data_IF_748340392001
#
_entry.id   IF_748340392001
#
_cell.length_a   1.000
_cell.length_b   1.000
_cell.length_c   1.000
_cell.angle_alpha   90.00
_cell.angle_beta   90.00
_cell.angle_gamma   90.00
#
_symmetry.space_group_name_H-M   'P 1'
#
loop_
_entity.id
_entity.type
_entity.pdbx_description
1 polymer ?
#
# COMPACT_ATOMS: atom_id res chain seq x y z
N UNK A 1 -50.54 56.53 -53.97
CA UNK A 1 -51.50 54.99 -53.74
C UNK A 1 -50.64 54.51 -52.38
N UNK A 2 -51.05 54.17 -51.44
CA UNK A 2 -50.69 52.66 -50.17
C UNK A 2 -50.66 51.75 -50.83
N UNK A 3 -49.77 51.22 -51.19
CA UNK A 3 -49.45 49.28 -50.77
C UNK A 3 -48.43 48.96 -49.38
N UNK A 4 -49.03 48.38 -48.54
CA UNK A 4 -48.27 47.50 -47.45
C UNK A 4 -47.95 46.53 -48.12
N UNK A 5 -46.65 45.87 -48.11
CA UNK A 5 -46.59 44.41 -48.14
C UNK A 5 -45.64 44.08 -47.05
N UNK A 6 -46.30 43.00 -46.13
CA UNK A 6 -46.06 42.71 -44.69
C UNK A 6 -44.50 41.96 -45.28
N UNK A 7 -43.94 41.72 -43.30
CA UNK A 7 -42.87 41.10 -43.13
C UNK A 7 -43.38 39.22 -42.94
N UNK A 8 -42.96 38.79 -43.54
CA UNK A 8 -43.08 37.13 -43.19
C UNK A 8 -41.61 36.99 -42.06
N UNK A 9 -41.65 36.96 -41.21
CA UNK A 9 -40.27 36.35 -40.66
C UNK A 9 -40.80 34.68 -40.34
N UNK A 10 -39.82 33.98 -41.25
CA UNK A 10 -39.55 32.72 -40.84
C UNK A 10 -39.10 32.21 -39.61
N UNK A 11 -39.49 32.15 -38.42
CA UNK A 11 -39.02 31.42 -37.42
C UNK A 11 -38.70 29.86 -37.49
N UNK A 12 -37.13 29.32 -37.52
CA UNK A 12 -36.74 28.05 -36.98
C UNK A 12 -36.86 27.87 -36.00
N UNK A 13 -38.07 27.21 -35.87
CA UNK A 13 -37.59 26.14 -34.29
C UNK A 13 -36.57 25.41 -34.55
N UNK A 14 -35.47 25.54 -33.84
CA UNK A 14 -34.64 24.98 -34.05
C UNK A 14 -34.90 23.60 -32.90
N UNK A 15 -36.01 22.57 -33.21
CA UNK A 15 -36.09 21.45 -32.07
C UNK A 15 -34.08 20.88 -31.70
N UNK A 16 -33.61 21.81 -30.50
CA UNK A 16 -32.80 20.52 -30.40
C UNK A 16 -33.08 19.31 -29.56
N UNK A 17 -33.83 18.30 -30.22
CA UNK A 17 -33.67 16.71 -29.60
C UNK A 17 -32.50 16.41 -28.59
N UNK A 18 -32.52 16.68 -27.76
CA UNK A 18 -31.65 16.24 -26.20
C UNK A 18 -31.41 14.54 -26.65
N UNK A 19 -31.07 14.20 -27.68
CA UNK A 19 -31.03 12.82 -27.41
C UNK A 19 -30.05 12.12 -26.82
N UNK A 20 -30.00 11.76 -25.43
CA UNK A 20 -29.01 11.25 -24.96
C UNK A 20 -29.39 9.33 -25.47
N UNK A 21 -28.53 9.30 -26.32
CA UNK A 21 -28.24 8.28 -26.89
C UNK A 21 -27.44 7.30 -25.77
N UNK A 22 -28.22 6.34 -25.25
CA UNK A 22 -27.68 5.21 -24.38
C UNK A 22 -26.25 4.68 -24.79
N UNK A 23 -24.88 4.89 -24.63
CA UNK A 23 -24.13 3.96 -25.10
C UNK A 23 -24.52 2.70 -25.77
N UNK A 24 -23.47 2.40 -26.85
CA UNK A 24 -23.61 1.26 -27.54
C UNK A 24 -22.97 -0.05 -26.15
N UNK A 25 -23.30 -1.33 -26.83
CA UNK A 25 -22.31 -2.34 -26.03
C UNK A 25 -21.49 -2.19 -26.15
N UNK A 26 -20.76 -1.67 -27.83
CA UNK A 26 -19.03 -1.69 -27.84
C UNK A 26 -18.55 -0.39 -27.06
N UNK A 27 -19.42 0.49 -26.75
CA UNK A 27 -18.81 1.25 -26.31
C UNK A 27 -18.64 1.13 -24.59
N UNK A 28 -19.55 0.44 -24.44
CA UNK A 28 -19.36 -0.12 -23.12
C UNK A 28 -18.37 -1.04 -22.60
N UNK A 29 -17.94 -1.96 -23.68
CA UNK A 29 -16.84 -2.62 -23.43
C UNK A 29 -15.40 -2.04 -23.65
N UNK A 30 -15.68 -0.75 -23.90
CA UNK A 30 -14.29 0.02 -24.02
C UNK A 30 -14.07 0.93 -23.28
N UNK A 31 -15.33 0.91 -22.72
CA UNK A 31 -15.37 1.82 -21.24
C UNK A 31 -15.26 0.64 -19.95
N UNK A 32 -15.04 -0.41 -20.12
CA UNK A 32 -15.16 -1.76 -18.93
C UNK A 32 -13.69 -1.55 -18.90
N UNK A 33 -12.91 -1.94 -20.23
CA UNK A 33 -11.40 -2.17 -20.33
C UNK A 33 -10.76 -1.06 -19.69
N UNK A 34 -11.51 -0.12 -19.70
CA UNK A 34 -10.55 1.72 -18.81
C UNK A 34 -10.44 1.25 -17.72
N UNK A 35 -12.37 0.82 -17.22
CA UNK A 35 -12.02 0.44 -15.98
C UNK A 35 -11.47 -0.56 -15.14
N UNK A 36 -11.12 -1.62 -15.44
CA UNK A 36 -10.34 -2.92 -15.62
C UNK A 36 -8.90 -2.21 -15.18
N UNK A 37 -8.27 -1.00 -16.53
CA UNK A 37 -7.06 -0.88 -16.65
C UNK A 37 -6.54 0.42 -15.09
N UNK A 38 -7.53 1.26 -14.72
CA UNK A 38 -7.47 2.06 -13.48
C UNK A 38 -7.56 1.35 -12.28
N UNK A 39 -8.10 -0.11 -12.56
CA UNK A 39 -8.45 -0.93 -11.23
C UNK A 39 -6.90 -1.52 -11.13
N UNK A 40 -6.13 -2.12 -11.93
CA UNK A 40 -4.89 -2.73 -12.17
C UNK A 40 -3.68 -1.31 -11.48
N UNK A 41 -3.87 -0.27 -12.20
CA UNK A 41 -3.09 0.77 -11.72
C UNK A 41 -3.28 1.28 -10.28
N UNK A 42 -4.37 0.79 -9.82
CA UNK A 42 -4.96 1.42 -8.29
C UNK A 42 -4.04 0.37 -7.57
N UNK A 43 -4.33 -0.93 -8.19
CA UNK A 43 -3.64 -1.89 -7.46
C UNK A 43 -1.82 -1.76 -7.22
N UNK A 44 -1.25 -1.41 -8.13
CA UNK A 44 -0.17 -1.01 -8.06
C UNK A 44 0.45 -0.58 -7.13
N UNK A 45 -0.68 0.86 -7.35
CA UNK A 45 0.46 2.11 -6.45
C UNK A 45 -0.20 1.84 -5.21
N UNK A 46 -1.44 1.02 -4.47
CA UNK A 46 -1.44 0.67 -3.40
C UNK A 46 -1.06 -0.30 -2.90
N UNK A 47 0.08 -1.30 -3.50
CA UNK A 47 1.15 -1.99 -3.32
C UNK A 47 2.30 -2.11 -3.51
N UNK A 48 2.94 -1.15 -3.48
CA UNK A 48 4.05 -0.86 -3.49
C UNK A 48 5.12 -2.05 -4.17
N UNK A 49 5.19 -2.71 -2.92
CA UNK A 49 6.63 -4.35 -2.69
C UNK A 49 5.42 -5.16 -4.05
N UNK A 50 4.11 -5.06 -3.92
CA UNK A 50 3.70 -6.36 -4.83
C UNK A 50 3.65 -5.81 -6.43
N UNK A 51 4.12 -4.45 -6.33
CA UNK A 51 4.08 -3.74 -7.85
C UNK A 51 5.72 -4.38 -8.24
N UNK A 52 6.69 -4.12 -7.25
CA UNK A 52 8.25 -4.37 -7.41
C UNK A 52 8.43 -5.93 -7.80
N UNK A 53 7.37 -7.01 -7.03
CA UNK A 53 6.98 -8.09 -7.47
C UNK A 53 6.72 -8.62 -9.18
N UNK A 54 5.61 -7.42 -9.20
CA UNK A 54 5.11 -7.60 -10.78
C UNK A 54 5.99 -7.60 -11.69
N UNK A 55 7.04 -6.62 -11.88
CA UNK A 55 8.26 -5.97 -12.64
C UNK A 55 7.82 -4.83 -12.68
N UNK A 56 7.31 -4.33 -11.77
CA UNK A 56 6.19 -2.68 -12.08
C UNK A 56 7.50 -1.56 -11.20
N UNK A 57 8.90 -1.30 -11.87
CA UNK A 57 9.15 -0.46 -11.30
C UNK A 57 9.14 0.79 -10.89
N UNK A 58 8.33 1.84 -11.24
CA UNK A 58 8.22 2.89 -10.69
C UNK A 58 7.91 3.32 -9.48
N UNK A 59 7.35 2.37 -8.13
CA UNK A 59 7.34 2.48 -6.99
C UNK A 59 8.33 1.43 -6.36
N UNK A 60 9.23 1.02 -6.97
CA UNK A 60 10.61 0.92 -5.84
C UNK A 60 10.77 1.50 -5.00
N UNK A 61 10.77 2.50 -5.08
CA UNK A 61 11.07 3.61 -3.66
C UNK A 61 10.00 3.90 -2.60
N UNK A 62 9.25 3.34 -3.09
CA UNK A 62 8.02 3.67 -1.80
C UNK A 62 7.67 2.50 -1.06
N UNK A 63 7.37 2.43 0.30
CA UNK A 63 6.87 1.63 0.99
C UNK A 63 5.14 2.19 1.48
N UNK A 64 4.01 1.42 1.69
CA UNK A 64 3.23 1.42 2.18
C UNK A 64 2.98 1.88 3.32
N UNK A 65 1.89 2.83 4.09
CA UNK A 65 1.62 3.37 5.40
C UNK A 65 0.39 2.79 5.48
N UNK A 66 0.08 1.40 4.98
CA UNK A 66 -1.65 0.87 4.75
C UNK A 66 -2.33 0.88 6.59
N UNK A 67 -1.70 1.63 7.87
CA UNK A 67 -2.58 1.20 8.42
C UNK A 67 -2.77 3.18 9.31
N UNK A 68 -1.80 4.10 8.75
CA UNK A 68 -2.55 5.56 8.71
C UNK A 68 -3.46 5.85 8.20
N UNK A 69 -4.05 6.64 9.13
CA UNK A 69 -5.70 7.34 8.70
C UNK A 69 -6.11 7.97 7.38
N UNK A 70 -4.90 8.41 6.88
CA UNK A 70 -4.72 9.04 5.53
C UNK A 70 -4.83 8.05 4.60
N UNK A 71 -4.05 6.90 4.54
CA UNK A 71 -3.84 5.51 3.72
C UNK A 71 -5.24 5.01 3.66
N UNK A 72 -5.90 4.85 4.95
CA UNK A 72 -6.88 4.06 4.87
C UNK A 72 -8.10 4.88 4.04
N UNK A 73 -8.11 6.06 4.83
CA UNK A 73 -9.34 6.75 3.84
C UNK A 73 -8.97 6.88 2.04
N UNK A 74 -7.87 7.06 1.70
CA UNK A 74 -7.94 7.25 0.10
C UNK A 74 -8.20 5.47 -0.29
N UNK A 75 -8.16 4.92 0.40
CA UNK A 75 -7.85 3.30 0.27
C UNK A 75 -10.00 3.66 0.07
N UNK A 76 -10.46 3.81 0.89
CA UNK A 76 -12.09 3.59 1.24
C UNK A 76 -12.85 4.37 0.34
N UNK A 77 -12.19 5.65 -0.14
CA UNK A 77 -12.77 6.78 -1.45
C UNK A 77 -12.34 6.04 -2.72
N UNK A 78 -11.74 5.13 -2.86
CA UNK A 78 -11.07 4.49 -4.42
C UNK A 78 -11.66 3.29 -4.34
N UNK A 79 -12.18 2.50 -3.56
CA UNK A 79 -12.96 1.37 -3.30
C UNK A 79 -14.24 2.22 -3.43
N UNK A 80 -14.86 2.90 -2.77
CA UNK A 80 -16.18 3.20 -2.90
C UNK A 80 -16.36 4.11 -4.35
N UNK A 81 -15.60 4.75 -5.24
CA UNK A 81 -15.79 4.95 -6.03
C UNK A 81 -15.91 4.15 -7.23
N UNK A 82 -14.32 2.91 -7.70
CA UNK A 82 -14.77 1.77 -8.10
C UNK A 82 -16.40 1.31 -7.97
N UNK A 83 -16.86 0.93 -6.79
CA UNK A 83 -17.80 0.10 -6.39
C UNK A 83 -19.44 1.20 -6.94
N UNK A 84 -19.34 2.31 -7.22
CA UNK A 84 -19.95 3.45 -7.77
C UNK A 84 -20.34 3.63 -9.48
N UNK A 85 -19.13 3.35 -10.19
CA UNK A 85 -18.73 2.52 -11.44
C UNK A 85 -19.42 1.80 -12.08
N UNK A 86 -19.27 0.67 -10.96
CA UNK A 86 -19.35 -1.07 -11.35
C UNK A 86 -21.03 -1.47 -11.20
N UNK A 87 -21.32 -0.66 -10.31
CA UNK A 87 -23.25 -0.06 -10.20
C UNK A 87 -23.86 0.11 -11.25
N UNK A 88 -23.18 0.96 -12.52
CA UNK A 88 -23.80 1.70 -13.37
C UNK A 88 -23.76 0.20 -14.82
N UNK A 89 -23.39 -0.99 -14.58
CA UNK A 89 -23.63 -2.00 -15.52
C UNK A 89 -24.43 -2.42 -14.95
N UNK A 90 -25.15 -3.95 -15.62
CA UNK A 90 -25.39 -4.78 -15.73
C UNK A 90 -25.10 -5.63 -16.80
N UNK A 91 -25.64 -7.16 -16.61
CA UNK A 91 -25.16 -7.96 -17.75
C UNK A 91 -25.45 -8.35 -19.06
N UNK A 92 -25.97 -7.27 -19.90
CA UNK A 92 -26.61 -7.16 -20.88
C UNK A 92 -25.65 -6.35 -21.65
N UNK A 93 -25.27 -5.24 -20.94
CA UNK A 93 -24.27 -4.24 -21.17
C UNK A 93 -22.87 -4.05 -21.91
N UNK A 94 -22.30 -5.87 -21.37
CA UNK A 94 -20.68 -5.71 -21.36
C UNK A 94 -20.82 -7.64 -21.89
N UNK A 95 -19.66 -8.20 -22.16
CA UNK A 95 -19.75 -9.68 -22.33
C UNK A 95 -20.08 -10.56 -21.18
N UNK A 96 -20.32 -12.08 -21.46
CA UNK A 96 -20.22 -12.62 -20.02
C UNK A 96 -18.88 -12.62 -19.50
N UNK A 97 -17.55 -13.44 -19.51
CA UNK A 97 -16.76 -12.77 -19.19
C UNK A 97 -16.20 -11.20 -18.72
N UNK A 98 -16.60 -10.22 -19.61
CA UNK A 98 -16.58 -9.02 -18.27
C UNK A 98 -17.36 -8.87 -17.43
N UNK A 99 -18.54 -9.33 -17.78
CA UNK A 99 -19.44 -9.69 -16.23
C UNK A 99 -18.89 -9.89 -15.18
N UNK A 100 -18.49 -11.37 -15.46
CA UNK A 100 -17.79 -12.09 -14.29
C UNK A 100 -16.36 -11.21 -13.67
N UNK A 101 -15.87 -10.88 -14.87
CA UNK A 101 -14.76 -9.80 -13.81
C UNK A 101 -15.35 -8.88 -13.24
N UNK A 102 -16.56 -8.20 -13.77
CA UNK A 102 -16.73 -6.90 -13.11
C UNK A 102 -17.36 -7.50 -11.28
N UNK A 103 -18.03 -8.53 -11.65
CA UNK A 103 -18.51 -8.99 -10.32
C UNK A 103 -17.14 -9.80 -9.70
N UNK A 104 -16.24 -10.02 -9.86
CA UNK A 104 -15.13 -10.70 -8.78
C UNK A 104 -14.11 -9.35 -8.62
N UNK A 105 -14.44 -8.20 -9.33
CA UNK A 105 -13.93 -6.45 -8.89
C UNK A 105 -14.41 -6.06 -7.87
N UNK A 106 -16.20 -6.03 -7.40
CA UNK A 106 -17.23 -5.66 -6.99
C UNK A 106 -17.09 -6.66 -5.47
N UNK A 107 -16.76 -7.97 -5.36
CA UNK A 107 -16.73 -8.40 -4.76
C UNK A 107 -15.12 -7.90 -3.78
N UNK A 108 -14.34 -8.11 -4.36
CA UNK A 108 -12.74 -7.82 -4.01
C UNK A 108 -12.91 -6.01 -3.29
N UNK A 109 -13.53 -5.27 -4.05
CA UNK A 109 -13.62 -3.76 -3.44
C UNK A 109 -14.44 -3.90 -2.48
N UNK A 110 -15.44 -4.68 -2.00
CA UNK A 110 -16.74 -4.84 -0.93
C UNK A 110 -15.89 -5.15 0.20
N UNK A 111 -15.13 -6.77 -0.28
CA UNK A 111 -14.21 -7.24 0.96
C UNK A 111 -13.35 -6.27 1.55
N UNK A 112 -12.59 -5.40 0.87
CA UNK A 112 -11.34 -5.27 1.22
C UNK A 112 -12.34 -2.99 1.99
N UNK A 113 -12.90 -2.86 1.49
CA UNK A 113 -14.26 -1.39 1.84
C UNK A 113 -14.44 -1.92 3.39
N UNK A 114 -15.25 -2.93 3.14
CA UNK A 114 -15.85 -3.48 4.93
C UNK A 114 -14.55 -3.57 5.54
N UNK A 115 -13.46 -4.41 5.40
CA UNK A 115 -12.40 -4.41 6.77
C UNK A 115 -11.78 -3.16 6.74
N UNK A 116 -11.73 -2.03 5.99
CA UNK A 116 -11.18 -0.81 6.18
C UNK A 116 -12.36 0.22 7.10
N UNK A 117 -13.88 -0.17 6.83
CA UNK A 117 -14.52 0.67 7.21
C UNK A 117 -15.27 -0.09 9.27
N UNK A 118 -14.40 -1.02 9.42
CA UNK A 118 -14.98 -2.09 11.22
C UNK A 118 -14.54 -1.29 11.87
N UNK A 119 -14.59 -1.74 13.09
CA UNK A 119 -14.51 -0.97 14.54
C UNK A 119 -12.97 -1.19 14.66
N UNK A 120 -12.40 -2.37 14.33
CA UNK A 120 -11.09 -2.62 14.41
C UNK A 120 -10.66 -2.98 12.80
N UNK A 121 -9.89 -2.02 12.26
CA UNK A 121 -9.28 -1.87 10.94
C UNK A 121 -8.39 -3.06 10.36
N UNK A 122 -9.21 -4.11 10.16
CA UNK A 122 -8.56 -5.01 9.31
C UNK A 122 -8.53 -5.18 7.58
N UNK A 123 -7.35 -4.73 7.22
CA UNK A 123 -6.49 -5.03 5.72
C UNK A 123 -6.22 -6.22 5.55
N UNK A 124 -6.85 -7.09 4.97
CA UNK A 124 -6.21 -8.25 4.12
C UNK A 124 -5.25 -8.22 3.27
N UNK A 125 -4.08 -7.90 3.87
CA UNK A 125 -2.46 -7.41 3.44
C UNK A 125 -2.24 -7.30 2.03
N UNK A 126 -1.73 -6.99 1.37
CA UNK A 126 -1.40 -7.53 -0.24
C UNK A 126 -0.44 -8.56 0.15
N UNK A 127 0.50 -8.89 1.03
CA UNK A 127 1.44 -9.48 0.92
C UNK A 127 1.29 -11.20 1.21
N UNK A 128 0.10 -11.22 2.09
CA UNK A 128 -0.22 -12.69 1.78
C UNK A 128 -2.33 -12.99 2.21
N UNK A 129 -2.39 -12.23 1.73
CA UNK A 129 -4.21 -11.73 2.25
C UNK A 129 -4.50 -12.26 3.51
N UNK A 130 -3.37 -11.95 4.36
CA UNK A 130 -3.92 -12.38 5.70
C UNK A 130 -4.31 -10.84 6.51
N UNK A 131 -5.32 -10.96 7.44
CA UNK A 131 -6.06 -9.86 8.23
C UNK A 131 -4.76 -9.07 8.79
N UNK A 132 -4.07 -7.95 8.73
CA UNK A 132 -3.48 -7.11 9.50
C UNK A 132 -4.37 -6.75 10.11
N UNK A 133 -4.24 -6.07 11.55
CA UNK A 133 -4.96 -5.34 12.18
C UNK A 133 -3.99 -4.31 12.71
N UNK A 134 -5.06 -3.07 12.42
CA UNK A 134 -4.32 -1.78 12.46
C UNK A 134 -3.38 -1.27 13.70
N UNK A 135 -4.59 -1.80 14.51
CA UNK A 135 -3.58 -1.39 16.10
C UNK A 135 -3.18 -2.44 16.67
N UNK A 136 -2.86 -4.02 15.69
CA UNK A 136 -2.04 -4.95 16.02
C UNK A 136 -0.88 -4.96 14.57
N UNK A 137 0.07 -4.21 14.45
CA UNK A 137 0.40 -3.62 13.43
C UNK A 137 2.07 -4.91 13.20
N UNK A 138 2.28 -5.08 14.23
CA UNK A 138 3.30 -6.30 14.30
C UNK A 138 3.18 -7.60 15.20
N UNK A 139 3.77 -8.44 14.66
CA UNK A 139 3.94 -9.84 15.21
C UNK A 139 5.02 -10.94 14.70
N UNK A 140 5.26 -11.49 15.86
CA UNK A 140 6.57 -12.34 15.84
C UNK A 140 6.84 -13.42 14.93
N UNK A 141 6.03 -13.62 13.85
CA UNK A 141 6.17 -14.69 12.52
C UNK A 141 5.84 -13.41 11.21
N UNK A 142 4.87 -12.76 11.53
CA UNK A 142 3.86 -12.35 10.29
C UNK A 142 3.61 -10.80 10.25
N UNK A 143 4.64 -9.73 9.81
CA UNK A 143 4.12 -8.59 9.98
C UNK A 143 5.22 -7.70 8.68
N UNK A 144 5.28 -6.96 8.21
CA UNK A 144 5.37 -5.73 7.11
C UNK A 144 7.30 -5.77 7.81
N UNK A 145 7.49 -5.04 9.19
CA UNK A 145 8.79 -5.43 9.07
C UNK A 145 9.77 -6.66 9.29
N UNK A 146 9.12 -7.87 9.33
CA UNK A 146 9.91 -9.02 9.33
C UNK A 146 9.86 -9.08 7.66
N UNK A 147 8.87 -8.85 7.05
CA UNK A 147 9.49 -8.89 5.34
C UNK A 147 10.23 -8.01 4.84
N UNK A 148 10.20 -6.66 5.00
CA UNK A 148 11.31 -5.63 4.87
C UNK A 148 12.30 -5.71 5.50
N UNK A 149 13.03 -6.51 6.47
CA UNK A 149 14.15 -6.99 6.42
C UNK A 149 14.70 -8.10 5.50
N UNK A 150 13.61 -8.73 5.27
CA UNK A 150 13.71 -10.00 3.92
C UNK A 150 14.35 -9.25 2.47
N UNK A 151 13.45 -8.01 2.35
CA UNK A 151 13.98 -7.20 1.47
C UNK A 151 15.22 -6.66 1.00
N UNK A 152 15.30 -6.07 2.46
CA UNK A 152 16.61 -5.49 2.96
C UNK A 152 18.12 -6.48 2.75
N UNK A 153 18.14 -7.66 2.96
CA UNK A 153 18.72 -8.78 2.70
C UNK A 153 19.70 -8.43 1.18
N UNK A 154 19.02 -8.14 0.33
CA UNK A 154 19.06 -7.71 -1.19
C UNK A 154 19.23 -9.44 -1.64
N UNK A 155 18.36 -10.32 -0.96
CA UNK A 155 18.02 -11.81 -1.68
C UNK A 155 16.52 -11.99 -2.17
N UNK A 156 15.65 -10.41 -2.08
CA UNK A 156 14.58 -11.39 -2.26
C UNK A 156 14.19 -10.06 -3.60
N UNK A 157 12.50 -9.85 -3.54
CA UNK A 157 12.14 -8.92 -4.95
C UNK A 157 12.78 -7.83 -5.13
N UNK A 158 13.21 -6.86 -3.99
CA UNK A 158 13.53 -5.55 -4.23
C UNK A 158 15.57 -5.59 -5.41
N UNK A 159 15.21 -5.12 -6.22
CA UNK A 159 16.44 -5.14 -7.14
C UNK A 159 17.40 -4.03 -6.43
N UNK A 160 18.81 -4.49 -6.87
CA UNK A 160 20.22 -4.23 -6.42
C UNK A 160 20.79 -4.47 -7.13
N UNK A 161 20.58 -3.89 -8.41
CA UNK A 161 21.07 -4.13 -10.51
C UNK A 161 21.76 -3.10 -10.68
N UNK A 162 21.44 -1.74 -10.35
CA UNK A 162 21.63 -0.08 -10.70
C UNK A 162 21.75 0.89 -9.44
N UNK A 163 22.61 1.85 -10.14
CA UNK A 163 22.84 2.93 -8.86
C UNK A 163 21.08 3.04 -8.25
N UNK A 164 20.23 3.42 -9.05
CA UNK A 164 19.19 4.10 -8.85
C UNK A 164 17.88 3.13 -8.03
N UNK A 165 18.86 1.23 -8.16
CA UNK A 165 18.27 0.48 -7.36
C UNK A 165 18.80 0.74 -5.41
N UNK A 166 19.91 1.05 -5.98
CA UNK A 166 20.29 1.58 -4.38
C UNK A 166 20.03 2.81 -3.85
N UNK A 167 19.60 3.73 -4.76
CA UNK A 167 18.89 5.16 -4.17
C UNK A 167 17.17 5.08 -3.83
N UNK A 168 16.58 4.31 -4.57
CA UNK A 168 15.38 3.46 -4.36
C UNK A 168 15.25 3.02 -2.96
N UNK A 169 16.16 1.88 -2.68
CA UNK A 169 16.22 0.99 -0.64
C UNK A 169 16.26 2.47 -0.02
N UNK A 170 17.29 3.41 -0.33
CA UNK A 170 17.17 4.28 1.20
C UNK A 170 16.30 4.78 1.43
N UNK A 171 15.25 5.56 0.08
CA UNK A 171 14.06 6.56 0.16
C UNK A 171 12.85 5.93 1.01
N UNK A 172 12.59 4.18 0.48
CA UNK A 172 12.00 2.86 0.69
C UNK A 172 12.33 2.77 2.18
N UNK A 173 13.01 3.03 2.46
CA UNK A 173 13.66 2.80 3.88
C UNK A 173 13.40 3.92 5.07
N UNK A 174 13.30 4.93 4.49
CA UNK A 174 12.70 5.91 5.13
C UNK A 174 11.38 5.79 5.38
N UNK A 175 10.78 6.09 3.82
CA UNK A 175 9.07 5.36 4.29
C UNK A 175 8.77 4.49 5.33
N UNK A 176 9.59 2.93 5.18
CA UNK A 176 9.27 2.19 6.34
C UNK A 176 9.71 2.42 7.54
N UNK A 177 10.08 3.70 8.08
CA UNK A 177 10.57 3.98 9.28
C UNK A 177 9.30 5.11 9.74
N UNK A 178 8.95 5.62 9.02
CA UNK A 178 7.78 6.15 9.27
C UNK A 178 6.55 5.48 9.47
N UNK A 179 6.40 4.05 8.59
CA UNK A 179 5.47 3.28 8.96
C UNK A 179 5.82 2.45 10.43
N UNK A 180 7.12 2.41 10.97
CA UNK A 180 7.23 1.97 12.17
C UNK A 180 7.28 3.29 13.40
N UNK A 181 7.15 4.18 13.09
CA UNK A 181 6.07 5.19 14.09
C UNK A 181 4.80 5.36 14.21
N UNK A 182 4.27 4.90 13.26
CA UNK A 182 2.32 4.90 12.87
C UNK A 182 2.13 3.35 13.43
N UNK A 183 3.03 2.42 13.52
CA UNK A 183 2.65 1.00 14.39
C UNK A 183 2.80 1.06 15.83
N UNK A 184 3.82 1.91 16.27
CA UNK A 184 3.75 2.79 18.02
C UNK A 184 2.68 3.46 18.23
N UNK A 185 2.58 4.27 17.44
CA UNK A 185 1.05 5.05 17.65
C UNK A 185 -0.32 4.42 17.85
N UNK A 186 -0.05 3.31 16.92
CA UNK A 186 -1.46 2.36 16.90
C UNK A 186 -1.81 1.54 17.79
N UNK A 187 -0.34 1.01 18.31
CA UNK A 187 -0.14 -0.23 19.49
C UNK A 187 -0.49 0.31 20.76
N UNK A 188 -0.02 2.18 20.96
CA UNK A 188 -0.70 2.85 22.13
C UNK A 188 -2.12 2.90 22.01
N UNK A 189 -2.61 3.38 20.80
CA UNK A 189 -3.85 3.42 20.30
C UNK A 189 -4.71 2.21 21.06
N UNK A 190 -4.74 0.81 20.59
CA UNK A 190 -4.62 -0.60 20.78
C UNK A 190 -4.72 -0.41 22.46
N UNK A 191 -3.87 -0.44 22.89
CA UNK A 191 -4.00 -0.35 24.86
C UNK A 191 -5.15 -0.03 25.49
N UNK A 192 -5.04 1.44 24.44
CA UNK A 192 -6.43 2.58 25.43
C UNK A 192 -7.79 1.91 25.09
N UNK A 193 -7.64 0.88 23.64
CA UNK A 193 -8.64 -0.01 23.55
C UNK A 193 -9.09 -1.28 24.09
N UNK A 194 -8.19 -1.98 25.12
CA UNK A 194 -7.74 -3.24 25.19
C UNK A 194 -7.67 -4.25 23.87
N UNK A 195 -6.82 -3.76 22.63
CA UNK A 195 -6.66 -4.67 21.64
C UNK A 195 -5.10 -4.73 21.40
N UNK A 196 -4.79 -5.44 22.15
CA UNK A 196 -3.22 -5.53 22.71
C UNK A 196 -2.81 -7.19 22.20
N UNK A 197 -1.56 -7.49 21.46
CA UNK A 197 -1.59 -8.67 21.80
C UNK A 197 -1.44 -9.46 22.98
N UNK A 198 -1.47 -10.76 23.14
CA UNK A 198 -0.21 -11.83 24.70
C UNK A 198 0.94 -11.14 24.97
N UNK A 199 1.30 -11.64 25.68
CA UNK A 199 1.93 -11.24 26.39
C UNK A 199 3.55 -12.24 25.73
N UNK A 200 3.25 -13.59 26.21
CA UNK A 200 3.56 -14.15 25.51
C UNK A 200 4.42 -14.39 24.06
N UNK A 201 3.66 -13.41 23.13
CA UNK A 201 3.99 -12.86 21.87
C UNK A 201 5.04 -12.12 21.88
N UNK A 202 4.75 -10.99 22.71
CA UNK A 202 5.29 -9.79 22.87
C UNK A 202 7.12 -10.30 23.32
N UNK A 203 6.87 -10.64 23.91
CA UNK A 203 8.47 -11.43 24.78
C UNK A 203 9.12 -12.22 24.16
N UNK A 204 8.37 -12.79 22.59
CA UNK A 204 9.46 -13.34 21.50
C UNK A 204 9.96 -12.10 20.71
N UNK A 205 9.00 -11.35 20.40
CA UNK A 205 9.80 -9.81 19.97
C UNK A 205 10.47 -9.42 19.82
N UNK A 206 10.93 -8.74 21.52
CA UNK A 206 11.60 -8.05 21.84
C UNK A 206 13.31 -8.82 21.57
N UNK A 207 13.48 -9.86 21.81
CA UNK A 207 14.94 -10.35 21.56
C UNK A 207 15.31 -10.71 19.90
N UNK A 208 13.79 -10.65 19.05
CA UNK A 208 14.38 -10.58 17.85
C UNK A 208 14.88 -8.94 17.00
N UNK A 209 14.51 -7.95 18.22
CA UNK A 209 15.14 -6.36 17.33
C UNK A 209 16.31 -6.82 17.74
N UNK A 210 17.03 -7.73 18.52
CA UNK A 210 18.65 -7.20 18.81
C UNK A 210 19.05 -7.66 17.65
N UNK A 211 19.17 -8.57 17.08
CA UNK A 211 19.57 -8.76 15.36
C UNK A 211 19.56 -7.07 14.71
N UNK A 212 18.47 -6.80 14.65
CA UNK A 212 18.64 -5.34 14.09
C UNK A 212 19.62 -3.97 14.80
N UNK A 213 20.33 -3.93 16.08
CA UNK A 213 20.37 -2.84 16.88
C UNK A 213 21.93 -3.36 16.97
N UNK A 214 21.69 -4.62 17.50
CA UNK A 214 23.68 -4.79 17.98
C UNK A 214 24.88 -4.96 17.40
N UNK A 215 24.39 -5.78 15.88
CA UNK A 215 25.05 -6.07 14.85
C UNK A 215 25.98 -4.90 14.10
N UNK A 216 27.43 -5.26 13.73
CA UNK A 216 28.00 -3.95 13.16
C UNK A 216 27.53 -3.70 12.00
N UNK A 217 27.70 -2.65 11.59
CA UNK A 217 27.17 -2.35 10.28
C UNK A 217 27.46 -3.38 9.40
N UNK A 218 28.29 -3.58 8.77
CA UNK A 218 29.12 -4.48 7.80
C UNK A 218 28.51 -5.82 8.13
N UNK A 219 27.85 -6.34 9.14
CA UNK A 219 27.47 -7.65 9.46
C UNK A 219 25.74 -7.30 9.75
N UNK A 220 25.25 -6.06 9.53
CA UNK A 220 23.63 -5.69 9.26
C UNK A 220 23.29 -6.27 8.22
N UNK A 221 21.59 -6.85 8.05
CA UNK A 221 21.20 -6.99 7.69
C UNK A 221 20.88 -6.26 6.18
N UNK A 222 20.79 -5.32 7.15
CA UNK A 222 20.33 -4.19 5.85
C UNK A 222 21.45 -3.45 4.92
N UNK A 223 22.91 -4.39 5.00
CA UNK A 223 23.86 -3.90 4.88
C UNK A 223 24.24 -4.94 3.36
N UNK A 224 23.37 -6.20 3.96
CA UNK A 224 23.24 -6.92 2.46
C UNK A 224 23.72 -6.87 1.62
N UNK A 225 22.85 -5.69 0.68
CA UNK A 225 23.02 -4.93 -0.87
C UNK A 225 24.34 -4.76 -1.13
N UNK A 226 25.12 -4.15 -0.15
CA UNK A 226 26.57 -3.63 -0.68
C UNK A 226 27.38 -5.13 -0.56
N UNK A 227 27.48 -6.15 -0.03
CA UNK A 227 27.86 -7.44 -0.29
C UNK A 227 27.69 -8.23 -1.89
N UNK A 228 26.86 -7.43 -2.48
CA UNK A 228 26.32 -8.12 -3.80
C UNK A 228 26.55 -6.90 -4.87
N UNK A 229 26.81 -5.66 -4.34
CA UNK A 229 27.22 -3.89 -5.21
C UNK A 229 27.72 -4.60 -6.71
N UNK A 230 26.97 -4.40 -8.06
CA UNK A 230 27.79 -5.00 -9.20
C UNK A 230 29.03 -4.35 -9.26
N UNK A 231 30.46 -5.10 -9.80
CA UNK A 231 31.31 -4.40 -10.19
C UNK A 231 31.35 -3.40 -10.81
N UNK A 232 30.37 -3.01 -12.17
CA UNK A 232 30.33 -2.28 -12.78
C UNK A 232 30.31 -0.87 -12.57
N UNK A 233 29.94 -0.38 -11.24
CA UNK A 233 29.97 0.66 -10.85
C UNK A 233 31.01 1.52 -10.63
N UNK A 234 31.29 3.01 -10.86
CA UNK A 234 32.49 3.62 -10.92
C UNK A 234 32.40 3.49 -9.33
N UNK A 235 33.76 3.88 -8.87
CA UNK A 235 34.19 3.72 -7.61
C UNK A 235 33.54 5.27 -7.06
N UNK A 236 33.01 6.29 -7.58
CA UNK A 236 32.57 6.88 -6.85
C UNK A 236 31.08 6.71 -6.46
N UNK A 237 30.48 6.00 -7.06
CA UNK A 237 29.40 5.52 -6.71
C UNK A 237 29.41 4.60 -5.51
N UNK A 238 30.31 3.59 -5.71
CA UNK A 238 30.50 2.91 -4.40
C UNK A 238 31.04 3.56 -3.34
N UNK A 239 31.75 4.52 -3.16
CA UNK A 239 32.09 4.90 -2.16
C UNK A 239 30.83 6.01 -1.58
N UNK A 240 30.53 6.53 -2.48
CA UNK A 240 28.97 7.09 -2.29
C UNK A 240 27.75 6.73 -1.55
N UNK A 241 27.47 5.38 -2.26
CA UNK A 241 26.43 4.23 -1.56
C UNK A 241 26.57 3.43 -0.65
N UNK A 242 27.85 3.15 -0.23
CA UNK A 242 28.29 2.00 0.91
C UNK A 242 28.37 3.33 2.00
N UNK A 243 28.54 4.59 2.08
CA UNK A 243 28.55 6.02 3.38
C UNK A 243 27.04 5.94 3.67
N UNK A 244 26.20 6.23 2.52
CA UNK A 244 24.95 6.12 2.62
C UNK A 244 24.15 5.32 3.54
N UNK A 245 24.40 3.92 2.74
CA UNK A 245 23.96 2.60 4.15
C UNK A 245 24.44 2.97 5.21
N UNK A 246 25.98 2.93 5.52
CA UNK A 246 26.50 2.78 6.38
C UNK A 246 25.68 4.19 7.60
N UNK A 247 24.98 5.07 7.13
CA UNK A 247 24.68 6.23 7.54
C UNK A 247 23.35 5.82 7.96
N UNK A 248 22.82 4.91 6.88
CA UNK A 248 21.15 4.78 7.11
C UNK A 248 21.23 3.84 8.10
N UNK A 249 21.94 2.73 8.33
CA UNK A 249 21.50 1.74 8.96
C UNK A 249 22.45 2.24 10.77
N UNK A 250 23.35 3.02 10.70
CA UNK A 250 23.44 3.21 11.63
C UNK A 250 22.61 4.48 12.58
N UNK A 251 22.61 5.53 12.01
CA UNK A 251 21.42 6.95 12.21
C UNK A 251 20.27 6.76 12.38
N UNK A 252 19.75 6.43 11.19
CA UNK A 252 18.31 5.65 10.59
C UNK A 252 17.33 4.65 11.52
N UNK A 253 17.68 3.18 11.46
CA UNK A 253 17.51 2.24 11.33
C UNK A 253 17.74 1.76 13.01
N UNK A 254 19.12 1.57 12.97
CA UNK A 254 19.11 1.09 14.34
C UNK A 254 18.45 1.90 15.73
N UNK A 255 18.40 3.28 15.81
CA UNK A 255 17.66 3.82 16.58
C UNK A 255 16.36 3.78 16.74
N UNK A 256 15.61 3.67 15.54
CA UNK A 256 14.15 3.03 15.31
C UNK A 256 13.94 1.85 15.87
N UNK A 257 14.61 1.03 15.80
CA UNK A 257 14.63 -0.40 16.36
C UNK A 257 14.88 -0.35 17.67
N UNK A 258 15.55 0.56 18.45
CA UNK A 258 15.98 0.54 19.60
C UNK A 258 14.75 0.84 20.23
N UNK A 259 14.19 2.52 20.00
CA UNK A 259 13.31 3.00 20.06
C UNK A 259 12.04 1.71 20.21
N UNK A 260 11.45 0.85 19.01
CA UNK A 260 10.37 0.41 19.11
C UNK A 260 11.00 -1.19 20.16
N UNK A 261 11.97 -1.37 20.42
CA UNK A 261 12.45 -1.80 21.16
C UNK A 261 12.23 -1.79 23.26
N UNK A 262 12.23 -0.63 22.82
CA UNK A 262 11.90 0.03 24.40
C UNK A 262 10.18 0.16 24.83
N UNK A 263 9.75 0.42 23.31
CA UNK A 263 8.42 0.63 23.68
C UNK A 263 7.93 -1.00 23.53
N UNK A 264 8.31 -1.69 23.52
CA UNK A 264 7.52 -2.60 23.53
C UNK A 264 7.91 -3.46 25.15
N UNK A 265 9.24 -3.72 25.28
CA UNK A 265 9.85 -3.78 26.85
C UNK A 265 8.66 -2.89 27.93
N UNK A 266 9.11 -1.97 27.95
CA UNK A 266 8.91 -0.71 28.93
C UNK A 266 7.27 -0.24 29.06
N UNK A 267 6.37 -0.23 27.30
CA UNK A 267 4.95 0.12 27.33
C UNK A 267 4.34 -1.37 26.86
N UNK A 268 4.81 -2.08 25.86
CA UNK A 268 3.63 -2.39 25.18
C UNK A 268 3.67 -4.02 26.30
N UNK A 269 4.07 -4.49 26.49
CA UNK A 269 4.32 -6.00 27.29
C UNK A 269 3.52 -5.80 28.64
N UNK A 270 4.10 -4.54 29.55
CA UNK A 270 2.99 -4.64 30.46
C UNK A 270 1.68 -4.38 30.48
N UNK A 271 1.08 -4.09 29.17
CA UNK A 271 -0.18 -3.98 28.46
C UNK A 271 -0.69 -5.16 27.71
N UNK A 272 -0.13 -5.92 27.77
CA UNK A 272 -0.17 -7.37 26.63
C UNK A 272 -0.80 -8.42 27.66
N UNK A 273 -1.66 -8.90 26.98
CA UNK A 273 -3.05 -10.01 27.62
C UNK A 273 -1.85 -11.19 28.03
N UNK A 274 -2.89 -11.62 29.04
CA UNK A 274 -2.07 -13.32 29.73
C UNK A 274 -2.97 -14.38 28.92
N UNK A 275 -3.66 -14.16 28.35
CA UNK A 275 -4.89 -14.67 27.50
C UNK A 275 -4.27 -14.97 25.93
N UNK A 276 -4.08 -16.74 25.60
CA UNK A 276 -4.24 -16.49 24.35
C UNK A 276 -5.66 -16.38 23.37
N UNK A 277 -4.95 -16.18 22.00
CA UNK A 277 -5.96 -16.39 20.74
C UNK A 277 -6.32 -14.57 20.46
N UNK A 278 -7.27 -14.87 19.82
CA UNK A 278 -7.55 -13.32 19.32
C UNK A 278 -8.77 -12.81 20.00
N UNK A 279 -8.58 -11.45 21.01
CA UNK A 279 -9.41 -10.90 22.05
C UNK A 279 -10.34 -12.42 22.65
#
# INVERSE_FOLDING_TARGET
>A
MKFFSAILIATSLFSFTNCSNKPTKEEYALAVDSLFRAYYDFKLRINPIEATKAGENKYNDEVANYISDAYQQDLIENYTSFLDIINRYDSTMVSPSQWMSLRVMQWDCNIKKEGLSNKLVTIASPMYDLPTFELMPLAQITSLQLYFAQLAAGQSVQPFNTVKDYENWLKRVDDYLVFLDTCILKMEEGISKGVVLPKVLIEKMIPQLDEFIQKPNTEHIFYGPLNIMPKTFSPEDRLRLTRAYAEMIAFKVKPKYEELQHFLKNTYLPAGRDTDGIL
#
